data_IF_133478745297
#
_entry.id   IF_133478745297
#
_cell.length_a   1.000
_cell.length_b   1.000
_cell.length_c   1.000
_cell.angle_alpha   90.00
_cell.angle_beta   90.00
_cell.angle_gamma   90.00
#
_symmetry.space_group_name_H-M   'P 1'
#
loop_
_entity.id
_entity.type
_entity.pdbx_description
1 polymer ?
#
# COMPACT_ATOMS: atom_id res chain seq x y z
N UNK A 1 -13.57 -2.36 17.59
CA UNK A 1 -13.06 -0.68 17.89
C UNK A 1 -14.25 -0.85 16.38
N UNK A 2 -15.81 -0.31 16.38
CA UNK A 2 -16.28 -0.34 15.12
C UNK A 2 -16.00 1.02 14.53
N UNK A 3 -15.41 -0.03 13.36
CA UNK A 3 -15.33 1.07 12.35
C UNK A 3 -16.44 1.75 11.43
N UNK A 4 -16.72 2.79 11.31
CA UNK A 4 -17.39 4.12 11.36
C UNK A 4 -17.57 3.56 9.61
N UNK A 5 -18.38 3.34 9.10
CA UNK A 5 -18.48 3.19 7.78
C UNK A 5 -18.35 3.92 6.80
N UNK A 6 -17.56 4.00 5.79
CA UNK A 6 -17.40 5.32 5.01
C UNK A 6 -18.76 5.38 4.00
N UNK A 7 -19.06 6.74 3.85
CA UNK A 7 -19.83 7.24 3.42
C UNK A 7 -20.10 6.94 1.90
N UNK A 8 -20.81 6.11 1.55
CA UNK A 8 -21.73 5.62 0.51
C UNK A 8 -21.80 6.70 -0.67
N UNK A 9 -21.10 6.46 -1.79
CA UNK A 9 -21.16 7.60 -3.04
C UNK A 9 -22.20 7.54 -3.39
N UNK A 10 -23.18 8.47 -3.12
CA UNK A 10 -24.50 8.34 -3.71
C UNK A 10 -25.13 8.22 -5.51
N UNK A 11 -24.18 9.26 -5.88
CA UNK A 11 -23.96 9.01 -7.48
C UNK A 11 -22.48 8.97 -7.84
N UNK A 12 -22.67 8.64 -9.39
CA UNK A 12 -21.42 8.34 -9.93
C UNK A 12 -21.56 9.93 -10.87
N UNK A 13 -19.71 10.88 -10.93
CA UNK A 13 -19.37 11.72 -11.88
C UNK A 13 -18.26 12.20 -10.88
N UNK A 14 -18.04 13.20 -11.20
CA UNK A 14 -17.00 14.19 -11.14
C UNK A 14 -16.87 15.07 -9.96
N UNK A 15 -18.89 15.70 -10.04
CA UNK A 15 -18.93 16.87 -8.82
C UNK A 15 -19.47 15.90 -7.54
N UNK A 16 -19.68 14.70 -7.78
CA UNK A 16 -19.30 14.27 -5.87
C UNK A 16 -18.99 12.85 -5.95
N UNK A 17 -17.20 13.34 -6.61
CA UNK A 17 -16.03 12.39 -6.40
C UNK A 17 -15.17 12.99 -5.50
N UNK A 18 -14.13 12.33 -5.30
CA UNK A 18 -13.06 13.17 -4.38
C UNK A 18 -12.41 14.55 -5.34
N UNK A 19 -12.27 15.36 -4.58
CA UNK A 19 -11.32 16.13 -5.62
C UNK A 19 -10.73 16.99 -4.72
N UNK A 20 -9.00 16.47 -5.37
CA UNK A 20 -7.79 16.98 -4.43
C UNK A 20 -7.58 18.15 -5.35
N UNK A 21 -6.42 19.36 -4.77
CA UNK A 21 -5.35 20.36 -5.06
C UNK A 21 -4.23 20.05 -4.37
N UNK A 22 -3.59 19.62 -5.53
CA UNK A 22 -2.34 19.10 -4.35
C UNK A 22 -0.88 20.21 -4.53
N UNK A 23 0.10 20.55 -3.91
CA UNK A 23 0.93 20.86 -4.04
C UNK A 23 1.98 20.46 -3.96
N UNK A 24 2.65 19.98 -5.34
CA UNK A 24 4.11 19.06 -5.76
C UNK A 24 5.31 19.69 -5.00
N UNK A 25 5.44 20.73 -4.36
CA UNK A 25 6.32 21.52 -3.75
C UNK A 25 7.93 21.58 -4.07
N UNK A 26 8.04 22.01 -5.42
CA UNK A 26 9.31 21.61 -6.47
C UNK A 26 10.49 21.83 -5.71
N UNK A 27 10.34 23.12 -5.39
CA UNK A 27 11.70 23.37 -4.45
C UNK A 27 12.55 22.85 -3.37
N UNK A 28 11.57 21.49 -2.80
CA UNK A 28 11.86 21.08 -1.41
C UNK A 28 12.53 19.46 -1.71
N UNK A 29 12.50 19.08 -3.13
CA UNK A 29 12.79 18.14 -3.93
C UNK A 29 14.56 18.07 -3.46
N UNK A 30 15.59 17.23 -3.36
CA UNK A 30 16.97 17.06 -3.40
C UNK A 30 17.39 16.92 -5.04
N UNK A 31 18.22 17.76 -4.80
CA UNK A 31 18.75 17.76 -6.29
C UNK A 31 19.53 16.02 -7.47
N UNK A 32 19.05 15.54 -6.36
CA UNK A 32 19.52 14.23 -6.92
C UNK A 32 17.87 13.47 -7.60
N UNK A 33 16.83 13.99 -7.16
CA UNK A 33 15.40 13.61 -7.54
C UNK A 33 15.05 13.79 -8.96
N UNK A 34 14.62 12.60 -9.62
CA UNK A 34 14.53 12.19 -11.24
C UNK A 34 13.47 12.60 -11.67
N UNK A 35 12.74 12.75 -10.65
CA UNK A 35 10.74 12.81 -10.97
C UNK A 35 10.23 13.66 -10.12
N UNK A 36 9.62 14.58 -10.50
CA UNK A 36 8.52 15.38 -9.56
C UNK A 36 7.47 15.08 -10.04
N UNK A 37 6.16 14.95 -8.84
CA UNK A 37 4.83 15.17 -9.28
C UNK A 37 4.52 13.97 -7.91
N UNK A 38 3.20 13.86 -7.67
CA UNK A 38 1.85 13.05 -6.64
C UNK A 38 1.86 11.40 -7.04
N UNK A 39 2.06 10.74 -6.21
CA UNK A 39 1.56 9.50 -6.12
C UNK A 39 0.83 9.04 -5.22
N UNK A 40 -0.55 8.79 -6.10
CA UNK A 40 -2.22 8.15 -4.74
C UNK A 40 -2.26 6.68 -5.76
N UNK A 41 -2.67 5.89 -4.44
CA UNK A 41 -2.81 4.43 -4.46
C UNK A 41 -4.35 5.01 -4.12
N UNK A 42 -5.42 3.71 -4.99
CA UNK A 42 -6.46 3.11 -4.62
C UNK A 42 -6.29 1.78 -3.77
N UNK A 43 -6.75 1.58 -2.43
CA UNK A 43 -6.99 0.46 -1.83
C UNK A 43 -8.03 0.36 -0.71
N UNK A 44 -8.13 -1.09 -0.73
CA UNK A 44 -9.40 -1.25 0.40
C UNK A 44 -9.21 -0.86 1.96
N UNK A 45 -10.30 -0.40 2.78
CA UNK A 45 -9.70 0.55 3.92
C UNK A 45 -9.12 -0.03 4.91
N UNK A 46 -9.26 -1.69 4.68
CA UNK A 46 -8.63 -2.47 5.76
C UNK A 46 -7.07 -2.79 5.69
N UNK A 47 -6.65 -2.64 3.90
CA UNK A 47 -5.45 -3.31 3.69
C UNK A 47 -4.71 -1.59 3.80
N UNK A 48 -3.31 -2.02 4.01
CA UNK A 48 -2.70 -1.47 3.92
C UNK A 48 -2.17 -0.51 2.30
N UNK A 49 -1.75 0.54 2.21
CA UNK A 49 -1.51 1.14 0.43
C UNK A 49 0.07 0.63 0.56
N UNK A 50 0.04 0.04 -1.22
CA UNK A 50 1.69 -0.38 -1.66
C UNK A 50 1.98 0.70 -2.64
N UNK A 51 2.37 1.95 -2.54
CA UNK A 51 2.79 3.05 -3.35
C UNK A 51 3.98 2.13 -4.42
N UNK A 52 4.46 1.12 -3.96
CA UNK A 52 5.72 0.91 -5.36
C UNK A 52 5.19 -0.13 -6.19
N UNK A 53 4.37 -1.11 -5.90
CA UNK A 53 3.58 -1.49 -7.31
C UNK A 53 2.47 -0.81 -7.04
N UNK A 54 1.34 -0.71 -6.87
CA UNK A 54 -0.47 0.20 -6.82
C UNK A 54 -0.22 1.46 -6.84
N UNK A 55 0.69 2.14 -7.24
CA UNK A 55 0.95 3.56 -7.26
C UNK A 55 1.12 4.15 -8.35
N UNK A 56 -0.04 5.02 -8.62
CA UNK A 56 -0.60 5.93 -9.81
C UNK A 56 0.34 7.38 -9.98
N UNK A 57 1.09 7.84 -10.74
CA UNK A 57 1.91 9.17 -10.57
C UNK A 57 1.08 9.85 -11.13
N UNK A 58 0.72 11.19 -10.71
CA UNK A 58 0.24 12.57 -11.05
C UNK A 58 0.72 12.88 -11.39
N UNK A 59 1.35 14.24 -12.64
CA UNK A 59 2.07 15.04 -13.15
C UNK A 59 1.34 16.48 -13.06
N UNK A 60 2.51 17.30 -11.87
CA UNK A 60 1.73 18.25 -11.75
C UNK A 60 1.62 19.37 -13.10
N UNK A 61 0.42 20.11 -12.42
CA UNK A 61 0.26 21.76 -13.77
C UNK A 61 -0.86 21.15 -14.66
N UNK A 62 -1.31 19.93 -14.55
CA UNK A 62 -2.69 19.43 -15.17
C UNK A 62 -3.36 18.94 -14.21
N UNK A 63 -5.06 19.05 -14.99
CA UNK A 63 -5.71 18.26 -13.96
C UNK A 63 -5.79 16.43 -14.46
N UNK A 64 -5.92 15.60 -13.51
CA UNK A 64 -6.04 14.40 -13.97
C UNK A 64 -7.20 13.61 -12.94
N UNK A 65 -7.84 13.30 -14.30
CA UNK A 65 -9.21 12.28 -13.88
C UNK A 65 -9.10 11.10 -13.84
N UNK A 66 -8.92 10.42 -12.80
CA UNK A 66 -9.00 8.75 -12.51
C UNK A 66 -10.83 8.63 -12.11
N UNK A 67 -11.08 7.43 -13.05
CA UNK A 67 -12.41 6.97 -12.95
C UNK A 67 -12.21 5.47 -12.42
N UNK A 68 -13.02 5.48 -11.45
CA UNK A 68 -12.60 3.68 -10.97
C UNK A 68 -13.66 2.89 -11.27
N UNK A 69 -13.56 1.79 -11.29
CA UNK A 69 -14.59 0.19 -11.38
C UNK A 69 -14.13 -0.75 -10.06
N UNK A 70 -15.02 -0.85 -9.41
CA UNK A 70 -14.71 -2.18 -8.46
C UNK A 70 -15.00 -3.22 -8.78
N UNK A 71 -14.35 -4.46 -8.71
CA UNK A 71 -14.36 -5.67 -8.84
C UNK A 71 -14.32 -6.04 -7.81
N UNK A 72 -14.42 -6.84 -7.14
CA UNK A 72 -14.85 -8.05 -6.34
C UNK A 72 -14.98 -9.29 -6.76
N UNK A 73 -14.01 -10.15 -5.77
CA UNK A 73 -14.11 -11.40 -6.34
C UNK A 73 -14.46 -12.60 -4.69
N UNK A 74 -15.82 -12.87 -4.26
CA UNK A 74 -15.94 -13.62 -3.81
C UNK A 74 -15.20 -15.37 -3.70
N UNK A 75 -14.65 -16.07 -2.85
CA UNK A 75 -14.63 -17.31 -3.03
C UNK A 75 -15.70 -17.94 -2.14
N UNK A 76 -16.30 -19.44 -2.70
CA UNK A 76 -17.11 -20.12 -1.66
C UNK A 76 -16.32 -20.86 -0.64
N UNK A 77 -17.30 -21.09 0.55
CA UNK A 77 -16.57 -21.66 1.68
C UNK A 77 -16.64 -23.11 1.48
N UNK A 78 -15.89 -24.13 2.79
CA UNK A 78 -15.76 -25.47 2.52
C UNK A 78 -17.30 -26.20 1.67
N UNK A 79 -17.38 -26.89 0.93
CA UNK A 79 -15.77 -27.80 0.96
C UNK A 79 -14.72 -27.29 -0.22
N UNK A 80 -15.48 -26.23 -0.80
CA UNK A 80 -15.11 -25.64 -2.22
C UNK A 80 -13.53 -25.72 -1.61
N UNK A 81 -12.73 -25.94 -1.45
CA UNK A 81 -11.34 -25.96 -0.69
C UNK A 81 -10.54 -25.17 -1.71
N UNK A 82 -10.27 -24.25 -2.67
CA UNK A 82 -9.28 -23.63 -2.79
C UNK A 82 -8.04 -23.56 -2.09
N UNK A 83 -6.67 -23.91 -2.54
CA UNK A 83 -5.35 -24.38 -1.40
C UNK A 83 -5.05 -23.35 -0.94
N UNK A 84 -5.76 -21.73 -1.23
CA UNK A 84 -5.51 -20.47 -1.02
C UNK A 84 -5.73 -19.45 0.07
N UNK A 85 -6.46 -20.53 1.38
CA UNK A 85 -6.27 -19.26 2.59
C UNK A 85 -6.49 -19.98 4.02
N UNK A 86 -6.50 -20.03 4.75
CA UNK A 86 -7.32 -20.09 6.38
C UNK A 86 -8.53 -18.99 6.40
N UNK A 87 -9.82 -19.02 5.81
CA UNK A 87 -10.83 -18.56 5.69
C UNK A 87 -11.00 -17.18 6.67
N UNK A 88 -10.05 -17.36 8.34
CA UNK A 88 -10.61 -16.59 9.01
C UNK A 88 -9.40 -15.40 8.94
N UNK A 89 -8.72 -15.38 8.49
CA UNK A 89 -7.40 -14.09 8.31
C UNK A 89 -7.80 -13.32 7.13
N UNK A 90 -7.89 -11.98 7.70
CA UNK A 90 -7.90 -10.75 6.86
C UNK A 90 -6.64 -10.28 6.32
N UNK A 91 -5.60 -11.20 5.57
CA UNK A 91 -4.38 -11.02 5.26
C UNK A 91 -4.68 -11.12 4.03
N UNK A 92 -4.07 -10.13 3.23
CA UNK A 92 -3.81 -9.95 1.53
C UNK A 92 -2.63 -11.32 0.98
N UNK A 93 -2.55 -11.48 0.16
CA UNK A 93 -1.68 -12.33 -0.44
C UNK A 93 -0.72 -12.11 -0.40
N UNK A 94 -0.12 -10.69 -0.70
CA UNK A 94 1.09 -9.82 -0.66
C UNK A 94 1.59 -9.67 0.75
N UNK A 95 0.80 -9.06 1.57
CA UNK A 95 1.40 -8.99 2.90
C UNK A 95 1.46 -10.04 3.48
N UNK A 96 1.03 -11.07 3.49
CA UNK A 96 1.49 -12.96 3.98
C UNK A 96 2.79 -12.81 3.60
N UNK A 97 3.38 -12.88 1.87
CA UNK A 97 4.57 -12.97 1.54
C UNK A 97 5.27 -11.95 1.71
N UNK A 98 5.01 -10.84 2.46
CA UNK A 98 6.23 -9.94 2.68
C UNK A 98 6.58 -10.35 4.19
N UNK A 99 5.57 -10.99 5.26
CA UNK A 99 5.72 -10.80 6.34
C UNK A 99 6.51 -11.98 6.32
N UNK A 100 6.20 -12.68 5.91
CA UNK A 100 7.05 -14.17 5.66
C UNK A 100 8.55 -14.07 5.28
N UNK A 101 8.73 -13.32 3.94
CA UNK A 101 10.25 -12.76 3.77
C UNK A 101 10.93 -12.44 5.12
N UNK A 102 10.51 -11.16 5.32
CA UNK A 102 10.92 -10.35 6.32
C UNK A 102 11.07 -11.17 7.73
N UNK A 103 10.45 -12.31 8.18
CA UNK A 103 10.54 -13.33 9.49
C UNK A 103 11.76 -14.25 9.20
N UNK A 104 12.07 -14.54 7.48
CA UNK A 104 12.95 -15.24 6.93
C UNK A 104 14.62 -13.97 6.87
N UNK A 105 14.80 -12.90 6.79
CA UNK A 105 15.47 -12.20 6.69
C UNK A 105 16.09 -11.74 8.46
N UNK A 106 14.71 -11.79 8.86
CA UNK A 106 15.13 -11.59 10.60
C UNK A 106 16.49 -12.61 11.36
N UNK A 107 15.50 -13.93 10.86
CA UNK A 107 15.84 -15.30 11.29
C UNK A 107 17.28 -15.36 11.19
N UNK A 108 17.77 -15.03 9.68
CA UNK A 108 19.25 -15.71 9.29
C UNK A 108 20.20 -14.16 9.78
N UNK A 109 19.31 -13.14 9.48
CA UNK A 109 20.52 -11.49 9.36
C UNK A 109 20.15 -10.68 11.10
N UNK A 110 19.04 -11.62 11.82
CA UNK A 110 18.76 -10.18 12.99
C UNK A 110 18.31 -9.05 12.58
N UNK A 111 18.16 -8.71 11.76
CA UNK A 111 17.50 -7.19 10.90
C UNK A 111 16.11 -7.52 9.77
N UNK A 112 15.63 -6.48 9.91
CA UNK A 112 14.14 -6.35 8.94
C UNK A 112 14.74 -5.05 8.15
N UNK A 113 14.33 -5.43 6.95
CA UNK A 113 14.00 -4.48 6.08
C UNK A 113 13.35 -2.65 6.48
N UNK A 114 14.14 -1.62 5.84
CA UNK A 114 13.94 -0.61 6.50
C UNK A 114 12.61 0.52 6.19
N UNK A 115 12.24 -0.67 4.85
CA UNK A 115 10.70 -0.20 4.22
C UNK A 115 9.61 -0.37 5.13
N UNK A 116 9.78 -2.31 5.61
CA UNK A 116 8.63 -2.88 6.58
C UNK A 116 8.38 -2.14 7.98
N UNK A 117 7.22 -2.15 7.62
CA UNK A 117 6.37 -1.48 9.01
C UNK A 117 5.38 -2.44 9.47
N UNK A 118 5.55 -4.09 9.71
CA UNK A 118 5.09 -4.54 10.28
C UNK A 118 5.59 -5.68 11.72
N UNK A 119 6.41 -5.16 12.08
CA UNK A 119 7.19 -5.72 13.41
C UNK A 119 7.80 -4.50 14.46
N UNK A 120 6.99 -3.75 15.32
CA UNK A 120 7.46 -3.19 16.07
C UNK A 120 8.63 -3.62 17.32
N UNK A 121 9.24 -2.95 17.33
CA UNK A 121 10.59 -3.23 18.70
C UNK A 121 11.80 -3.96 17.85
N UNK A 122 11.99 -4.09 16.65
CA UNK A 122 12.87 -5.15 16.06
C UNK A 122 14.10 -3.96 15.04
N UNK A 123 15.38 -3.99 15.12
CA UNK A 123 16.26 -3.13 14.44
C UNK A 123 16.21 -3.92 12.91
N UNK A 124 15.87 -2.45 12.57
CA UNK A 124 15.79 -2.27 11.26
C UNK A 124 17.38 -2.72 10.45
N UNK A 125 17.50 -2.99 8.65
CA UNK A 125 18.85 -2.77 8.95
C UNK A 125 19.64 -1.52 8.53
N UNK A 126 20.57 -1.18 9.18
CA UNK A 126 21.33 -0.01 9.17
C UNK A 126 22.66 -0.03 7.53
N UNK A 127 21.97 0.76 6.53
CA UNK A 127 22.69 0.49 5.61
C UNK A 127 23.84 1.10 5.55
N UNK A 128 24.20 1.75 6.56
CA UNK A 128 25.50 2.68 6.87
C UNK A 128 26.69 1.53 7.53
N UNK A 129 26.29 0.43 8.14
CA UNK A 129 26.83 -0.55 9.24
C UNK A 129 27.58 -1.41 8.13
N UNK A 130 28.99 -1.79 7.68
CA UNK A 130 29.21 -2.72 6.78
C UNK A 130 29.34 -3.92 7.18
N UNK A 131 29.15 -4.21 8.14
CA UNK A 131 28.46 -5.78 8.40
C UNK A 131 27.11 -6.10 8.52
N UNK A 132 26.13 -4.98 8.03
CA UNK A 132 24.99 -5.51 7.10
C UNK A 132 24.26 -5.37 5.92
N UNK A 133 25.38 -4.84 5.37
CA UNK A 133 25.01 -4.87 3.66
C UNK A 133 26.01 -5.50 2.90
#
# INVERSE_FOLDING_TARGET
MSSKGAPLVASIGCSNALQLILNAEADTYLPISHTLGMRVVNHHPSEGPNPEEDGINIVPGYETHISLQQNEIVRLSTPYKDKCIAYEEKESQKECMVSCLQRHNYAKFGYLEPLFKGMNGIALCNLTNSTQV
#
